data_IF_569483455074
#
_entry.id   IF_569483455074
#
_cell.length_a   1.000
_cell.length_b   1.000
_cell.length_c   1.000
_cell.angle_alpha   90.00
_cell.angle_beta   90.00
_cell.angle_gamma   90.00
#
_symmetry.space_group_name_H-M   'P 1'
#
loop_
_entity.id
_entity.type
_entity.pdbx_description
1 polymer ?
#
# COMPACT_ATOMS: atom_id res chain seq x y z
N UNK A 1 43.46 -16.69 4.34
CA UNK A 1 42.41 -17.09 3.46
C UNK A 1 43.11 -16.44 2.31
N UNK A 2 42.78 -17.05 1.47
CA UNK A 2 43.25 -16.04 -0.24
C UNK A 2 41.79 -15.03 -0.88
N UNK A 3 42.73 -13.83 -0.83
CA UNK A 3 42.07 -12.99 -2.01
C UNK A 3 41.65 -13.88 -3.26
N UNK A 4 40.72 -13.51 -3.82
CA UNK A 4 39.91 -13.50 -5.53
C UNK A 4 40.06 -12.88 -6.24
N UNK A 5 40.16 -12.74 -7.27
CA UNK A 5 40.38 -11.78 -8.35
C UNK A 5 39.43 -12.41 -9.67
N UNK A 6 38.22 -12.84 -9.62
CA UNK A 6 37.99 -13.75 -10.61
C UNK A 6 37.54 -13.56 -12.13
N UNK A 7 37.42 -11.92 -11.93
CA UNK A 7 36.63 -11.43 -13.61
C UNK A 7 38.39 -10.61 -13.74
N UNK A 8 39.15 -10.19 -12.95
CA UNK A 8 40.75 -9.79 -13.72
C UNK A 8 40.56 -8.55 -13.80
N UNK A 9 39.87 -7.42 -12.98
CA UNK A 9 39.56 -6.58 -12.77
C UNK A 9 40.62 -5.48 -11.45
N UNK A 10 41.66 -6.65 -11.26
CA UNK A 10 42.66 -6.09 -10.27
C UNK A 10 42.13 -6.02 -8.77
N UNK A 11 40.58 -5.99 -8.54
CA UNK A 11 40.25 -6.23 -7.34
C UNK A 11 39.74 -7.28 -6.83
N UNK A 12 40.53 -7.94 -5.62
CA UNK A 12 40.73 -9.06 -5.07
C UNK A 12 40.30 -9.33 -3.80
N UNK A 13 39.24 -9.97 -3.37
CA UNK A 13 38.47 -9.96 -2.58
C UNK A 13 38.13 -11.43 -1.46
N UNK A 14 37.41 -11.23 -0.55
CA UNK A 14 37.25 -12.45 0.26
C UNK A 14 36.52 -12.10 1.01
N UNK A 15 35.24 -12.68 1.07
CA UNK A 15 34.23 -13.00 2.46
C UNK A 15 34.30 -13.76 3.41
N UNK A 16 33.95 -13.68 4.17
CA UNK A 16 33.94 -14.87 5.07
C UNK A 16 32.68 -14.45 6.38
N UNK A 17 32.00 -15.95 7.06
CA UNK A 17 30.85 -15.16 8.30
C UNK A 17 31.88 -16.10 9.59
N UNK A 18 33.14 -16.54 9.50
CA UNK A 18 33.86 -17.55 10.20
C UNK A 18 34.21 -17.13 11.04
N UNK A 19 34.89 -15.50 10.82
CA UNK A 19 35.90 -14.65 12.56
C UNK A 19 34.64 -14.65 13.40
N UNK A 20 34.68 -14.94 14.62
CA UNK A 20 33.70 -14.71 15.86
C UNK A 20 33.97 -12.81 16.09
N UNK A 21 33.22 -12.79 16.87
CA UNK A 21 32.54 -11.00 17.54
C UNK A 21 33.99 -11.30 18.17
N UNK A 22 35.01 -9.85 18.02
CA UNK A 22 36.12 -9.63 18.64
C UNK A 22 36.58 -8.20 17.76
N UNK A 23 37.66 -7.88 18.10
CA UNK A 23 38.86 -6.88 17.56
C UNK A 23 39.98 -7.63 17.04
N UNK A 24 39.86 -7.28 15.52
CA UNK A 24 41.43 -7.97 14.83
C UNK A 24 42.08 -7.10 14.08
N UNK A 25 43.45 -7.22 13.61
CA UNK A 25 44.03 -6.62 12.68
C UNK A 25 44.44 -7.56 11.60
N UNK A 26 44.96 -6.98 10.47
CA UNK A 26 45.39 -8.03 9.43
C UNK A 26 46.05 -6.99 8.64
N UNK A 27 46.54 -7.47 7.80
CA UNK A 27 47.22 -6.73 6.02
C UNK A 27 47.29 -7.74 5.39
N UNK A 28 47.28 -7.52 4.05
CA UNK A 28 47.61 -8.14 2.61
C UNK A 28 49.16 -8.17 2.61
N UNK A 29 49.43 -9.61 1.94
CA UNK A 29 50.65 -9.97 1.85
C UNK A 29 50.55 -10.88 0.35
N UNK A 30 51.44 -10.71 -0.31
CA UNK A 30 51.56 -11.16 -1.84
C UNK A 30 52.39 -12.49 -1.49
N UNK A 31 51.87 -13.29 -2.42
CA UNK A 31 52.86 -15.17 -2.75
C UNK A 31 53.10 -15.53 -1.50
N UNK A 32 52.21 -15.31 -0.51
CA UNK A 32 52.07 -16.27 1.10
C UNK A 32 53.32 -15.96 1.67
N UNK A 33 53.99 -14.76 1.21
CA UNK A 33 55.37 -14.27 2.32
C UNK A 33 55.27 -13.04 2.65
N UNK A 34 55.79 -12.42 3.99
CA UNK A 34 55.93 -11.60 4.60
C UNK A 34 56.88 -10.46 3.68
N UNK A 35 57.67 -10.74 2.35
CA UNK A 35 58.84 -10.20 2.21
C UNK A 35 57.80 -9.36 1.15
N UNK A 36 56.60 -9.35 0.53
CA UNK A 36 55.94 -8.05 0.28
C UNK A 36 54.53 -7.73 1.21
N UNK A 37 54.28 -7.04 1.63
CA UNK A 37 52.89 -7.02 2.35
C UNK A 37 52.67 -5.33 2.55
N UNK A 38 51.05 -4.75 2.38
CA UNK A 38 50.74 -3.84 2.15
C UNK A 38 49.48 -4.04 3.40
N UNK A 39 50.24 -2.39 4.46
CA UNK A 39 48.87 -2.13 5.74
C UNK A 39 48.16 -1.05 5.32
N UNK A 40 48.12 -0.25 6.72
CA UNK A 40 47.10 1.23 6.22
C UNK A 40 47.67 2.16 5.33
N UNK A 41 46.47 2.45 4.72
CA UNK A 41 46.45 3.30 3.59
C UNK A 41 47.70 2.89 1.99
N UNK A 42 47.52 1.54 2.01
CA UNK A 42 48.12 0.98 1.00
C UNK A 42 49.38 0.79 1.41
N UNK A 43 50.22 1.10 2.04
CA UNK A 43 51.69 1.34 2.79
C UNK A 43 52.41 0.03 2.00
N UNK A 44 53.51 -0.06 1.55
CA UNK A 44 54.36 -1.10 1.76
C UNK A 44 54.98 -1.04 3.18
N UNK A 45 55.22 -2.57 3.98
CA UNK A 45 55.33 -2.62 5.56
C UNK A 45 54.87 -1.62 6.54
N UNK A 46 53.92 -1.30 6.11
CA UNK A 46 52.91 -0.72 6.67
C UNK A 46 52.07 -1.04 7.98
N UNK A 47 51.95 -0.02 8.98
CA UNK A 47 50.45 -0.33 10.01
C UNK A 47 49.73 -1.51 9.86
N UNK A 48 49.64 -2.43 10.84
CA UNK A 48 48.31 -2.91 10.69
C UNK A 48 46.87 -2.43 10.82
N UNK A 49 45.97 -3.22 9.91
CA UNK A 49 44.55 -2.44 9.77
C UNK A 49 43.60 -2.90 10.61
N UNK A 50 43.20 -2.45 11.80
CA UNK A 50 42.14 -2.37 13.08
C UNK A 50 40.79 -3.17 12.02
N UNK A 51 40.25 -3.70 12.63
CA UNK A 51 38.68 -3.99 12.17
C UNK A 51 37.70 -4.70 13.68
N UNK A 52 36.84 -4.53 13.68
CA UNK A 52 35.88 -5.02 14.75
C UNK A 52 35.13 -5.72 14.00
N UNK A 53 34.26 -7.09 14.26
CA UNK A 53 33.08 -8.12 14.47
C UNK A 53 32.29 -7.89 15.41
N UNK A 54 31.22 -7.00 15.14
CA UNK A 54 30.06 -7.37 16.21
C UNK A 54 29.50 -8.06 16.64
N UNK A 55 29.54 -9.24 16.26
CA UNK A 55 28.32 -10.70 16.87
C UNK A 55 29.11 -11.71 15.67
N UNK A 56 29.19 -13.05 16.06
CA UNK A 56 29.31 -14.01 15.36
C UNK A 56 28.04 -14.05 14.22
N UNK A 57 28.58 -14.75 13.26
CA UNK A 57 27.93 -14.74 11.95
C UNK A 57 27.47 -13.48 10.66
N UNK A 58 28.62 -12.57 11.37
CA UNK A 58 28.67 -11.28 10.33
C UNK A 58 29.65 -11.71 9.50
N UNK A 59 29.28 -11.42 8.22
CA UNK A 59 30.18 -11.91 6.99
C UNK A 59 30.94 -10.22 6.77
N UNK A 60 32.44 -10.77 6.76
CA UNK A 60 33.54 -9.37 6.89
C UNK A 60 34.16 -9.94 5.43
N UNK A 61 34.20 -8.93 4.84
CA UNK A 61 34.48 -8.87 3.31
C UNK A 61 35.94 -8.06 2.94
N UNK A 62 36.77 -8.38 2.84
CA UNK A 62 38.34 -7.90 2.34
C UNK A 62 38.21 -7.64 0.91
N UNK A 63 38.87 -6.38 0.88
CA UNK A 63 39.28 -6.31 -0.59
C UNK A 63 40.21 -5.35 -0.60
N UNK A 64 41.55 -5.85 -1.73
CA UNK A 64 42.36 -4.87 -2.31
C UNK A 64 42.39 -4.47 -3.37
N UNK A 65 43.10 -4.03 -3.85
CA UNK A 65 42.99 -2.87 -5.15
C UNK A 65 44.40 -3.13 -5.40
N UNK A 66 44.81 -4.03 -6.73
CA UNK A 66 46.56 -4.04 -6.67
C UNK A 66 47.03 -2.57 -7.55
N UNK A 67 46.69 -2.31 -8.23
CA UNK A 67 47.29 -0.67 -9.04
C UNK A 67 47.55 0.53 -8.04
N UNK A 68 46.49 0.41 -7.05
CA UNK A 68 46.67 1.37 -5.73
C UNK A 68 47.28 0.94 -4.31
N UNK A 69 47.62 -0.56 -4.43
CA UNK A 69 47.46 -0.93 -3.20
C UNK A 69 46.56 -0.67 -1.87
N UNK A 70 45.18 -0.37 -2.06
CA UNK A 70 44.50 0.13 -1.14
C UNK A 70 44.25 -1.00 -0.95
N UNK A 71 43.86 -0.91 0.76
CA UNK A 71 42.84 -2.08 0.88
C UNK A 71 41.89 -1.41 2.34
N UNK A 72 40.82 -2.46 2.25
CA UNK A 72 39.43 -2.28 2.84
C UNK A 72 39.12 -3.07 3.35
N UNK A 73 37.98 -3.37 4.65
CA UNK A 73 37.38 -4.55 5.09
C UNK A 73 36.41 -3.54 5.46
N UNK A 74 35.17 -4.59 5.14
CA UNK A 74 33.67 -4.26 5.35
C UNK A 74 33.03 -5.50 6.32
N UNK A 75 32.30 -5.06 7.16
CA UNK A 75 30.95 -5.87 7.42
C UNK A 75 29.99 -6.11 7.51
N UNK A 76 29.64 -6.68 7.02
CA UNK A 76 28.30 -6.70 6.53
C UNK A 76 27.70 -8.30 7.53
N UNK A 77 26.15 -7.80 8.10
CA UNK A 77 25.11 -9.45 8.66
C UNK A 77 25.14 -10.16 7.12
N UNK A 78 25.52 -11.24 7.84
CA UNK A 78 25.44 -12.75 6.75
C UNK A 78 23.36 -12.96 6.77
N UNK A 79 22.92 -12.86 5.58
CA UNK A 79 21.67 -12.98 5.44
C UNK A 79 20.53 -11.53 4.93
N UNK A 80 21.02 -10.62 5.64
CA UNK A 80 20.15 -9.21 5.32
C UNK A 80 20.61 -8.52 3.83
N UNK A 81 20.61 -9.05 2.73
CA UNK A 81 20.18 -8.09 1.68
C UNK A 81 19.40 -6.93 1.79
N UNK A 82 20.00 -5.91 2.01
CA UNK A 82 18.61 -4.52 1.83
C UNK A 82 18.01 -4.87 0.84
N UNK A 83 16.37 -4.54 1.19
CA UNK A 83 15.49 -4.97 0.07
C UNK A 83 14.30 -3.82 0.44
N UNK A 84 14.76 -2.77 -0.67
CA UNK A 84 13.44 -1.59 -0.55
C UNK A 84 11.82 -2.61 -0.95
N UNK A 85 12.28 -3.22 -2.33
CA UNK A 85 10.43 -4.15 -2.21
C UNK A 85 9.90 -4.94 -1.43
N UNK A 86 10.17 -4.92 0.09
CA UNK A 86 9.97 -5.69 0.74
C UNK A 86 9.89 -4.40 1.63
N UNK A 87 8.75 -4.42 2.61
CA UNK A 87 7.98 -3.54 3.51
C UNK A 87 7.86 -3.93 4.62
N UNK A 88 9.14 -3.79 5.44
CA UNK A 88 8.82 -4.28 6.90
C UNK A 88 9.11 -3.36 7.79
N UNK A 89 9.26 -2.14 7.12
CA UNK A 89 9.21 -0.90 8.66
C UNK A 89 7.49 -0.64 8.33
N UNK A 90 6.83 0.13 9.22
CA UNK A 90 5.42 0.76 9.47
C UNK A 90 5.73 2.10 9.73
N UNK A 91 5.11 3.29 8.58
CA UNK A 91 4.67 4.46 9.17
C UNK A 91 3.31 4.31 10.33
N UNK A 92 3.37 4.63 11.92
CA UNK A 92 2.11 4.45 12.22
C UNK A 92 1.19 5.73 13.10
N UNK A 93 2.37 6.37 12.71
CA UNK A 93 1.93 8.05 13.01
C UNK A 93 2.95 8.80 12.40
N UNK A 94 2.34 10.17 12.22
CA UNK A 94 3.26 11.29 11.32
C UNK A 94 4.38 11.28 11.86
N UNK A 95 5.01 11.04 13.10
CA UNK A 95 6.24 11.26 13.40
C UNK A 95 6.85 9.86 14.05
N UNK A 96 6.13 8.77 13.63
CA UNK A 96 6.67 8.05 14.18
C UNK A 96 6.65 6.42 13.49
N UNK A 97 7.93 5.73 12.99
CA UNK A 97 8.44 4.94 12.12
C UNK A 97 8.62 3.34 13.73
N UNK A 98 7.42 2.48 13.27
CA UNK A 98 8.15 1.01 13.70
C UNK A 98 9.12 0.48 12.72
N UNK A 99 10.45 -0.10 13.56
CA UNK A 99 11.57 -0.91 12.93
C UNK A 99 11.38 -2.49 13.41
N UNK A 100 11.19 -3.59 12.62
CA UNK A 100 11.40 -4.75 13.12
C UNK A 100 12.46 -5.06 14.57
N UNK A 101 12.35 -5.25 15.34
CA UNK A 101 13.76 -5.54 16.41
C UNK A 101 14.69 -6.37 16.29
N UNK A 102 13.78 -7.54 15.06
CA UNK A 102 14.38 -8.98 14.98
C UNK A 102 15.51 -8.06 13.55
N UNK A 103 15.54 -7.37 13.22
CA UNK A 103 16.58 -7.28 12.12
C UNK A 103 17.78 -6.13 12.70
N UNK A 104 17.27 -5.88 13.86
CA UNK A 104 18.45 -5.53 15.07
C UNK A 104 19.45 -6.44 14.71
N UNK A 105 21.20 -6.11 14.74
CA UNK A 105 21.86 -7.43 15.05
C UNK A 105 22.01 -7.67 16.35
N UNK A 106 22.39 -9.27 17.01
CA UNK A 106 21.82 -9.75 18.02
C UNK A 106 23.11 -8.93 19.17
N UNK A 107 23.18 -8.68 20.37
CA UNK A 107 23.95 -8.06 21.27
C UNK A 107 24.06 -6.56 20.89
N UNK A 108 23.54 -5.73 19.84
CA UNK A 108 24.12 -4.57 19.58
C UNK A 108 22.72 -3.75 20.20
N UNK A 109 22.93 -2.61 21.14
CA UNK A 109 21.91 -1.56 21.68
C UNK A 109 21.21 -0.90 20.86
N UNK A 110 19.96 -0.45 20.46
CA UNK A 110 19.20 -0.08 19.30
C UNK A 110 19.98 1.47 19.45
N UNK A 111 20.36 2.09 21.01
CA UNK A 111 20.96 3.33 20.83
C UNK A 111 21.88 3.84 19.88
N UNK A 112 23.10 2.43 19.93
CA UNK A 112 24.11 2.66 19.04
C UNK A 112 24.21 3.06 17.84
N UNK A 113 22.65 2.64 17.49
CA UNK A 113 22.59 2.62 15.78
C UNK A 113 21.79 3.57 15.19
N UNK A 114 22.31 4.44 13.78
CA UNK A 114 21.44 5.56 13.43
C UNK A 114 20.56 4.79 11.76
N UNK A 115 19.91 5.30 12.41
CA UNK A 115 18.15 4.98 11.12
C UNK A 115 17.64 6.87 10.59
N UNK A 116 17.78 6.45 9.23
CA UNK A 116 17.43 6.87 8.41
C UNK A 116 16.27 6.80 7.36
N UNK A 117 15.20 7.86 7.70
CA UNK A 117 14.10 7.65 6.77
C UNK A 117 14.31 8.15 5.09
N UNK A 118 13.96 7.68 4.35
CA UNK A 118 14.55 8.35 2.89
C UNK A 118 12.98 8.45 2.08
N UNK A 119 12.90 9.34 1.25
CA UNK A 119 11.75 9.42 0.18
C UNK A 119 12.23 9.94 -1.01
N UNK A 120 11.47 9.77 -1.83
CA UNK A 120 11.16 10.20 -3.18
C UNK A 120 9.86 10.21 -3.69
N UNK A 121 9.63 11.36 -4.39
CA UNK A 121 8.24 11.77 -4.85
C UNK A 121 7.65 11.01 -6.27
N UNK A 122 9.19 10.52 -6.95
CA UNK A 122 9.01 9.86 -8.64
C UNK A 122 9.77 8.08 -8.52
N UNK A 123 9.92 7.88 -7.27
CA UNK A 123 10.61 6.56 -6.88
C UNK A 123 11.68 6.53 -7.04
N UNK A 124 12.62 5.76 -7.59
CA UNK A 124 13.75 5.32 -7.67
C UNK A 124 14.93 5.50 -6.50
N UNK A 125 14.02 5.21 -5.35
CA UNK A 125 15.31 4.69 -4.16
C UNK A 125 15.95 3.38 -4.28
N UNK A 126 16.96 3.64 -4.46
CA UNK A 126 17.81 2.37 -4.82
C UNK A 126 19.14 2.15 -3.52
N UNK A 127 19.43 1.04 -3.29
CA UNK A 127 20.37 0.73 -1.97
C UNK A 127 21.65 0.51 -3.09
N UNK A 128 22.55 0.88 -3.25
CA UNK A 128 24.26 0.34 -3.12
C UNK A 128 24.64 -0.12 -2.00
N UNK A 129 25.94 -0.30 -1.98
CA UNK A 129 26.60 -1.23 -0.96
C UNK A 129 26.84 -0.40 0.73
N UNK A 130 26.64 1.29 0.15
CA UNK A 130 27.09 1.36 1.87
C UNK A 130 25.60 2.69 2.18
N UNK A 131 24.53 2.91 1.20
CA UNK A 131 23.68 3.65 1.06
C UNK A 131 22.66 3.79 0.47
N UNK A 132 21.11 4.14 0.77
CA UNK A 132 20.18 4.19 0.27
C UNK A 132 20.46 5.77 -0.73
N UNK A 133 20.15 5.87 -1.84
CA UNK A 133 20.72 6.81 -2.75
C UNK A 133 18.64 7.07 -3.32
N UNK A 134 18.97 8.12 -4.18
CA UNK A 134 17.91 8.51 -5.31
C UNK A 134 16.68 9.06 -4.76
N UNK A 135 16.66 10.03 -3.20
CA UNK A 135 16.04 10.87 -2.99
C UNK A 135 16.22 11.43 -1.83
N UNK A 136 15.27 12.33 -1.07
CA UNK A 136 16.03 12.98 0.32
C UNK A 136 15.74 12.36 1.46
N UNK A 137 16.31 12.49 2.57
CA UNK A 137 16.42 11.63 3.86
C UNK A 137 16.35 12.34 4.91
N UNK A 138 16.03 11.78 6.00
CA UNK A 138 15.54 12.37 6.86
C UNK A 138 16.39 11.69 8.56
N UNK A 139 17.23 11.97 9.22
CA UNK A 139 17.58 10.94 10.28
C UNK A 139 16.89 11.07 11.21
N UNK A 140 16.63 9.60 11.61
CA UNK A 140 15.48 9.26 12.81
C UNK A 140 15.99 8.26 14.38
N UNK A 141 15.42 9.04 15.57
CA UNK A 141 16.15 8.48 16.50
C UNK A 141 15.00 7.49 17.01
N UNK A 142 16.41 6.65 17.87
CA UNK A 142 15.11 5.12 18.93
C UNK A 142 14.61 6.33 19.89
N UNK A 143 13.36 5.83 20.09
CA UNK A 143 13.18 6.08 21.43
C UNK A 143 12.68 4.87 22.20
N UNK A 144 13.04 4.94 23.19
CA UNK A 144 13.35 4.23 24.62
C UNK A 144 12.00 3.59 25.34
N UNK A 145 11.34 4.39 25.09
CA UNK A 145 9.53 4.43 25.55
C UNK A 145 8.88 3.38 24.88
N UNK A 146 9.32 3.12 23.41
CA UNK A 146 8.69 1.94 22.70
C UNK A 146 7.36 2.37 21.79
N UNK A 147 7.07 1.82 21.25
CA UNK A 147 5.36 1.93 20.83
C UNK A 147 4.68 2.13 21.97
N UNK A 148 3.26 2.75 21.51
CA UNK A 148 2.12 3.21 22.56
C UNK A 148 1.34 2.32 22.72
N UNK A 149 0.93 2.28 24.23
CA UNK A 149 0.37 0.74 24.44
C UNK A 149 -0.94 0.43 23.75
N UNK A 150 -1.72 1.91 23.61
CA UNK A 150 -3.10 1.70 22.67
C UNK A 150 -3.08 1.31 21.35
N UNK A 151 -1.45 1.66 20.47
CA UNK A 151 -1.28 1.36 19.46
C UNK A 151 -0.76 -0.06 19.77
N UNK A 152 0.14 -0.66 20.54
CA UNK A 152 -0.07 -2.01 20.70
C UNK A 152 -1.46 -2.64 20.27
N UNK A 153 -2.32 -2.53 21.59
CA UNK A 153 -3.60 -2.76 21.49
C UNK A 153 -4.64 -3.58 20.29
N UNK A 154 -4.05 -2.53 19.53
CA UNK A 154 -4.87 -2.01 18.16
C UNK A 154 -4.11 -2.78 17.20
N UNK A 155 -2.95 -3.22 17.38
CA UNK A 155 -2.39 -3.67 16.12
C UNK A 155 -1.02 -4.56 16.91
N UNK A 156 -1.48 -5.37 17.69
CA UNK A 156 -0.63 -6.80 18.41
C UNK A 156 0.77 -7.12 17.68
N UNK A 157 0.46 -7.25 15.81
CA UNK A 157 1.39 -7.15 15.41
C UNK A 157 2.55 -6.73 15.24
N UNK A 158 2.57 -5.60 16.03
CA UNK A 158 3.51 -4.47 16.23
C UNK A 158 4.90 -4.87 17.31
N UNK A 159 4.13 -6.16 18.47
CA UNK A 159 4.90 -5.88 19.85
C UNK A 159 6.49 -6.54 19.24
N UNK A 160 6.74 -6.78 18.43
CA UNK A 160 8.32 -7.30 17.95
C UNK A 160 8.84 -5.65 17.90
N UNK A 161 8.54 -4.69 17.45
CA UNK A 161 9.28 -3.89 16.98
C UNK A 161 9.49 -2.24 18.01
N UNK A 162 10.58 -1.85 17.08
CA UNK A 162 10.94 -0.66 18.23
C UNK A 162 10.79 0.53 17.64
N UNK A 163 10.17 1.38 18.37
CA UNK A 163 9.94 2.67 17.61
C UNK A 163 11.49 4.09 17.59
N UNK A 164 10.70 4.61 16.38
CA UNK A 164 11.94 5.57 15.34
C UNK A 164 11.06 6.46 15.29
N UNK A 165 11.58 8.04 16.04
CA UNK A 165 10.89 9.33 16.03
C UNK A 165 11.32 9.77 15.14
N UNK A 166 10.57 10.77 14.12
CA UNK A 166 10.83 11.31 12.84
C UNK A 166 10.60 12.90 13.55
N UNK A 167 11.79 13.67 12.88
CA UNK A 167 11.97 15.10 13.17
C UNK A 167 10.76 15.92 12.63
N UNK A 168 11.00 16.52 13.99
CA UNK A 168 9.25 17.57 13.65
C UNK A 168 8.81 18.19 12.46
N UNK A 169 10.60 18.48 11.97
CA UNK A 169 9.96 19.38 10.96
C UNK A 169 9.52 18.23 9.18
N UNK A 170 10.61 17.23 9.66
CA UNK A 170 9.89 16.26 8.47
C UNK A 170 8.26 15.26 8.72
N UNK A 171 7.83 15.62 10.24
CA UNK A 171 6.43 15.12 10.59
C UNK A 171 5.33 16.24 10.41
N UNK A 172 5.97 17.43 10.10
CA UNK A 172 5.08 18.37 8.83
C UNK A 172 5.01 18.34 7.69
N UNK A 173 6.01 17.71 7.12
CA UNK A 173 5.85 17.33 5.69
C UNK A 173 5.02 15.86 5.31
N UNK A 174 5.32 14.94 6.31
CA UNK A 174 4.74 13.06 6.29
C UNK A 174 3.60 13.29 4.70
N UNK A 175 2.31 14.05 4.98
CA UNK A 175 1.23 13.90 4.35
C UNK A 175 1.47 14.08 2.64
N UNK A 176 2.66 14.58 2.71
CA UNK A 176 3.22 15.07 0.98
C UNK A 176 4.58 14.04 0.82
N UNK A 177 4.98 13.76 2.19
CA UNK A 177 6.17 12.37 1.83
C UNK A 177 5.58 11.19 1.47
N UNK A 178 4.00 11.02 1.89
CA UNK A 178 3.78 9.82 1.84
C UNK A 178 3.32 9.48 -0.04
N UNK A 179 3.04 10.29 -0.63
CA UNK A 179 2.72 10.59 -1.99
C UNK A 179 3.91 10.06 -2.68
N UNK A 180 4.95 9.29 -2.39
CA UNK A 180 6.09 8.59 -3.35
C UNK A 180 6.19 7.54 -2.23
N UNK A 181 7.69 6.98 -2.68
CA UNK A 181 8.40 5.82 -2.38
C UNK A 181 8.55 6.32 -0.90
N UNK A 182 8.87 5.42 0.03
CA UNK A 182 9.40 5.80 1.32
C UNK A 182 10.17 4.03 1.63
N UNK A 183 11.31 4.99 2.15
CA UNK A 183 12.22 3.75 2.76
C UNK A 183 13.20 3.94 4.10
N UNK A 184 13.11 2.90 4.79
CA UNK A 184 13.92 3.11 6.19
C UNK A 184 15.46 2.25 6.13
N UNK A 185 16.23 2.68 6.21
CA UNK A 185 17.84 2.25 6.16
C UNK A 185 18.50 2.35 7.83
N UNK A 186 18.94 1.25 8.03
CA UNK A 186 19.72 1.08 9.67
C UNK A 186 21.20 1.16 9.27
N UNK A 187 21.71 1.60 10.05
CA UNK A 187 23.36 2.02 9.69
C UNK A 187 24.20 2.04 11.14
N UNK A 188 25.07 1.38 11.44
CA UNK A 188 25.96 1.36 12.52
C UNK A 188 27.09 2.11 12.54
N UNK A 189 27.70 2.59 14.16
CA UNK A 189 28.31 3.84 14.66
C UNK A 189 28.72 4.73 13.53
N UNK A 190 29.65 3.56 12.38
CA UNK A 190 30.33 3.74 11.36
C UNK A 190 29.87 4.26 10.38
N UNK A 191 28.59 4.37 10.14
CA UNK A 191 27.92 4.56 9.21
C UNK A 191 27.48 3.48 7.66
N UNK A 192 27.90 2.30 8.03
CA UNK A 192 27.95 1.06 7.66
C UNK A 192 26.46 1.44 7.55
N UNK A 193 25.93 0.90 6.47
CA UNK A 193 24.40 0.06 5.95
C UNK A 193 24.22 -1.28 6.57
N UNK A 194 23.08 -1.25 7.34
CA UNK A 194 22.59 -3.03 8.21
C UNK A 194 21.69 -3.31 7.67
N UNK A 195 20.74 -2.66 7.40
CA UNK A 195 19.95 -2.90 6.80
C UNK A 195 18.91 -1.75 5.92
N UNK A 196 18.10 -2.25 4.85
CA UNK A 196 17.04 -1.08 4.46
C UNK A 196 16.10 -1.64 4.28
N UNK A 197 15.00 -1.18 4.11
CA UNK A 197 13.61 -1.71 3.53
C UNK A 197 12.66 -0.29 3.16
N UNK A 198 11.32 -0.87 2.95
CA UNK A 198 10.01 -0.41 2.12
C UNK A 198 9.72 0.24 3.56
N UNK A 199 8.24 0.93 3.61
CA UNK A 199 7.61 1.54 4.45
C UNK A 199 6.33 1.54 4.03
N UNK A 200 5.58 0.56 4.83
CA UNK A 200 4.18 -0.16 5.31
C UNK A 200 3.68 1.22 5.69
N UNK A 201 2.28 2.17 4.81
CA UNK A 201 2.13 3.43 5.63
C UNK A 201 0.37 3.29 5.59
N UNK A 202 -0.56 2.08 5.65
CA UNK A 202 -1.94 1.99 6.03
C UNK A 202 -2.07 2.59 7.55
N UNK A 203 -1.81 2.41 8.35
CA UNK A 203 -1.47 2.71 9.60
C UNK A 203 -1.28 3.99 10.03
N UNK A 204 -0.24 4.21 9.28
CA UNK A 204 0.20 5.79 9.31
C UNK A 204 -1.17 7.25 8.51
N UNK A 205 -1.34 6.32 7.67
CA UNK A 205 -2.84 6.79 6.80
C UNK A 205 -3.70 7.46 7.78
N UNK A 206 -4.00 5.97 8.61
CA UNK A 206 -5.64 5.96 9.30
C UNK A 206 -5.40 7.31 10.65
N UNK A 207 -4.00 6.98 11.33
CA UNK A 207 -3.64 8.08 12.34
C UNK A 207 -3.93 9.06 11.63
N UNK A 208 -3.79 9.75 10.64
CA UNK A 208 -3.22 11.15 9.81
C UNK A 208 -4.77 11.98 9.71
N UNK A 209 -5.21 10.46 8.83
CA UNK A 209 -6.64 11.00 8.26
C UNK A 209 -8.16 10.60 8.87
N UNK A 210 -8.24 9.66 9.28
CA UNK A 210 -9.19 8.79 9.20
C UNK A 210 -10.15 9.34 9.84
N UNK A 211 -10.23 9.98 10.85
CA UNK A 211 -10.97 11.37 11.85
C UNK A 211 -11.71 12.52 10.97
N UNK A 212 -10.98 12.84 10.00
CA UNK A 212 -11.59 13.79 9.55
C UNK A 212 -12.51 13.47 7.98
N UNK A 213 -11.55 12.34 7.33
CA UNK A 213 -12.03 11.50 6.46
C UNK A 213 -13.63 11.24 6.33
N UNK A 214 -13.62 10.42 7.67
CA UNK A 214 -15.16 9.74 8.23
C UNK A 214 -16.11 10.35 8.20
N UNK A 215 -15.94 11.78 8.15
CA UNK A 215 -17.14 13.10 8.34
C UNK A 215 -16.86 13.48 6.54
N UNK A 216 -16.41 13.03 6.12
CA UNK A 216 -17.30 13.16 4.42
C UNK A 216 -18.38 12.18 3.48
N UNK A 217 -18.96 12.62 2.85
CA UNK A 217 -19.80 11.77 1.76
C UNK A 217 -18.86 11.86 0.64
N UNK A 218 -18.34 10.29 0.38
CA UNK A 218 -17.80 10.43 -0.89
C UNK A 218 -18.70 9.71 -2.03
N UNK A 219 -18.11 9.72 -2.84
CA UNK A 219 -19.15 9.48 -4.41
C UNK A 219 -19.71 10.41 -5.23
N UNK A 220 -20.91 10.63 -5.47
CA UNK A 220 -21.00 11.52 -6.35
C UNK A 220 -22.75 11.84 -5.47
N UNK A 221 -22.70 13.16 -5.27
CA UNK A 221 -23.62 14.05 -4.18
C UNK A 221 -24.20 14.90 -5.14
N UNK A 222 -25.71 14.89 -5.04
CA UNK A 222 -26.52 15.98 -5.62
C UNK A 222 -26.71 17.38 -4.57
N UNK A 223 -26.34 18.57 -4.73
CA UNK A 223 -27.10 19.62 -4.11
C UNK A 223 -27.89 20.64 -5.00
N UNK A 224 -28.71 21.07 -5.07
CA UNK A 224 -29.26 21.66 -5.91
C UNK A 224 -28.81 21.59 -7.60
N UNK A 225 -28.98 20.55 -7.42
CA UNK A 225 -28.81 20.02 -9.00
C UNK A 225 -27.64 19.62 -9.36
N UNK A 226 -26.52 20.14 -9.00
CA UNK A 226 -25.31 19.65 -9.38
C UNK A 226 -24.44 19.08 -8.48
N UNK A 227 -23.94 18.24 -9.02
CA UNK A 227 -23.20 16.94 -8.26
C UNK A 227 -21.81 17.23 -7.95
N UNK A 228 -21.18 16.86 -6.80
CA UNK A 228 -20.11 17.02 -6.19
C UNK A 228 -19.59 15.12 -6.14
N UNK A 229 -18.41 15.54 -7.08
CA UNK A 229 -17.45 14.22 -6.83
C UNK A 229 -16.64 14.35 -6.38
N UNK A 230 -16.77 13.22 -4.93
CA UNK A 230 -15.10 12.84 -4.39
C UNK A 230 -14.55 12.03 -3.98
N UNK A 231 -13.61 11.67 -3.89
CA UNK A 231 -12.78 10.64 -3.89
C UNK A 231 -11.98 10.38 -2.62
N UNK A 232 -10.89 9.80 -1.83
CA UNK A 232 -10.58 9.73 -0.74
C UNK A 232 -8.98 8.59 -1.29
N UNK A 233 -8.23 9.52 -1.39
CA UNK A 233 -6.83 8.86 -2.45
C UNK A 233 -5.84 9.82 -1.70
N UNK A 234 -5.58 9.59 -0.13
CA UNK A 234 -4.70 10.73 0.01
C UNK A 234 -3.11 10.38 -0.51
N UNK A 235 -2.59 9.28 -0.93
CA UNK A 235 -1.51 9.09 -1.39
C UNK A 235 -1.00 9.73 -2.56
N UNK A 236 -2.42 10.16 -3.41
CA UNK A 236 -2.78 10.61 -4.96
C UNK A 236 -1.80 12.27 -4.79
N UNK A 237 -0.81 12.79 -6.05
CA UNK A 237 0.01 13.55 -6.03
C UNK A 237 -1.17 14.27 -7.25
N UNK A 238 -1.63 14.00 -7.94
CA UNK A 238 -2.93 14.53 -8.66
C UNK A 238 -4.33 13.78 -8.71
N UNK A 239 -5.66 14.51 -8.83
CA UNK A 239 -6.84 13.41 -9.52
C UNK A 239 -7.67 14.13 -10.31
N UNK A 240 -7.83 13.59 -11.86
CA UNK A 240 -8.42 14.60 -12.66
C UNK A 240 -10.00 13.87 -12.85
N UNK A 241 -11.09 14.41 -12.35
CA UNK A 241 -12.33 13.97 -13.10
C UNK A 241 -12.66 14.48 -14.66
N UNK A 242 -12.90 13.09 -15.10
CA UNK A 242 -13.46 12.58 -16.42
C UNK A 242 -14.97 12.27 -16.65
N UNK A 243 -15.06 12.80 -17.40
CA UNK A 243 -16.75 13.02 -17.66
C UNK A 243 -17.17 12.50 -19.29
N UNK A 244 -18.20 12.08 -19.19
CA UNK A 244 -18.82 11.48 -21.40
C UNK A 244 -20.48 12.08 -20.84
N UNK A 245 -21.01 12.95 -21.62
CA UNK A 245 -22.17 12.57 -21.50
C UNK A 245 -23.19 11.33 -21.00
N UNK A 246 -24.36 11.63 -20.49
CA UNK A 246 -25.28 10.55 -20.55
C UNK A 246 -25.62 9.56 -21.67
N UNK A 247 -25.46 8.74 -21.65
CA UNK A 247 -25.88 7.78 -22.71
C UNK A 247 -24.60 7.60 -23.91
N UNK A 248 -23.72 8.28 -23.65
CA UNK A 248 -22.01 7.55 -24.62
C UNK A 248 -21.84 6.27 -24.33
N UNK A 249 -21.46 5.95 -25.16
CA UNK A 249 -20.29 4.74 -25.36
C UNK A 249 -19.83 4.54 -24.00
N UNK A 250 -19.82 2.99 -23.46
CA UNK A 250 -18.48 3.25 -22.45
C UNK A 250 -17.26 2.61 -23.06
N UNK A 251 -17.58 2.15 -24.43
CA UNK A 251 -15.98 1.96 -24.83
C UNK A 251 -15.60 3.27 -25.67
N UNK A 252 -16.22 5.07 -25.63
CA UNK A 252 -15.58 5.76 -25.93
C UNK A 252 -14.13 6.41 -25.42
N UNK A 253 -13.31 6.32 -25.97
CA UNK A 253 -11.84 6.53 -25.45
C UNK A 253 -11.84 8.20 -24.32
N UNK A 254 -10.56 8.00 -23.72
CA UNK A 254 -10.43 8.78 -22.36
C UNK A 254 -10.14 9.89 -22.86
N UNK A 255 -9.95 10.29 -24.45
CA UNK A 255 -9.17 11.63 -24.69
C UNK A 255 -11.53 12.32 -25.72
N UNK A 256 -11.90 11.78 -25.37
CA UNK A 256 -13.41 11.93 -25.95
C UNK A 256 -14.01 12.56 -24.47
N UNK A 257 -12.96 12.41 -23.20
CA UNK A 257 -14.03 13.06 -21.70
C UNK A 257 -13.58 14.82 -22.05
N UNK A 258 -14.56 15.16 -21.21
CA UNK A 258 -14.46 16.36 -20.51
C UNK A 258 -13.63 16.37 -19.12
N UNK A 259 -12.65 17.00 -19.17
CA UNK A 259 -11.61 16.84 -18.24
C UNK A 259 -11.64 18.02 -17.04
N UNK A 260 -11.46 17.73 -15.54
CA UNK A 260 -11.67 18.56 -14.85
C UNK A 260 -10.68 18.19 -13.70
N UNK A 261 -9.64 18.93 -12.88
CA UNK A 261 -8.57 18.90 -11.95
C UNK A 261 -9.37 19.09 -10.79
N UNK A 262 -9.40 17.79 -9.95
CA UNK A 262 -9.75 18.27 -8.06
C UNK A 262 -9.06 18.68 -7.58
N UNK A 263 -9.50 19.44 -6.67
CA UNK A 263 -8.91 19.86 -5.59
C UNK A 263 -8.64 18.96 -3.98
N UNK A 264 -7.54 19.22 -3.90
CA UNK A 264 -6.97 18.05 -2.70
C UNK A 264 -7.48 18.91 -1.39
N UNK A 265 -8.31 17.86 -0.46
CA UNK A 265 -8.34 18.86 0.90
C UNK A 265 -7.16 17.82 2.16
N UNK A 266 -7.11 18.55 3.10
CA UNK A 266 -6.06 18.08 4.47
C UNK A 266 -6.34 16.61 4.70
N UNK A 267 -7.83 16.20 4.74
CA UNK A 267 -8.23 14.87 5.02
C UNK A 267 -7.71 13.74 4.11
N UNK A 268 -7.04 14.19 2.90
CA UNK A 268 -6.68 13.20 2.05
C UNK A 268 -7.33 12.93 0.89
N UNK A 269 -8.76 13.78 1.21
CA UNK A 269 -9.56 13.49 -0.06
C UNK A 269 -9.51 14.51 -1.80
N UNK A 270 -10.29 13.79 -2.34
CA UNK A 270 -10.41 14.82 -3.80
C UNK A 270 -11.63 14.87 -3.78
N UNK A 271 -11.87 16.52 -4.31
CA UNK A 271 -13.06 16.85 -5.09
C UNK A 271 -13.53 17.67 -5.55
N UNK A 272 -14.30 17.87 -6.55
CA UNK A 272 -14.73 18.93 -7.70
C UNK A 272 -16.50 19.06 -8.08
N UNK A 273 -17.06 20.25 -8.20
CA UNK A 273 -17.75 20.67 -8.23
C UNK A 273 -18.49 20.42 -9.98
N UNK A 274 -19.66 19.66 -10.08
CA UNK A 274 -20.18 19.76 -11.91
C UNK A 274 -20.84 20.38 -11.86
N UNK A 275 -21.55 20.82 -13.27
CA UNK A 275 -22.53 21.61 -13.99
C UNK A 275 -23.88 20.30 -13.66
N UNK A 276 -25.17 20.53 -13.69
CA UNK A 276 -25.92 20.45 -13.36
C UNK A 276 -26.53 19.14 -14.69
N UNK A 277 -26.08 19.41 -15.87
CA UNK A 277 -26.02 18.29 -17.33
C UNK A 277 -25.02 17.58 -16.78
N UNK A 278 -24.60 17.04 -15.65
CA UNK A 278 -23.42 15.67 -15.69
C UNK A 278 -24.50 15.01 -14.48
N UNK A 279 -25.72 14.73 -14.75
CA UNK A 279 -26.79 14.04 -13.81
C UNK A 279 -26.84 12.86 -15.12
N UNK A 280 -26.18 11.77 -14.50
CA UNK A 280 -26.49 10.82 -15.44
C UNK A 280 -25.17 10.26 -16.03
N UNK A 281 -24.14 11.48 -16.15
CA UNK A 281 -23.03 11.13 -16.85
C UNK A 281 -22.27 10.10 -15.91
N UNK A 282 -21.70 9.52 -17.18
CA UNK A 282 -20.50 8.38 -17.05
C UNK A 282 -19.06 8.96 -16.63
N UNK A 283 -18.74 8.49 -15.53
CA UNK A 283 -17.08 9.18 -15.71
C UNK A 283 -16.29 8.17 -15.02
N UNK A 284 -15.25 8.54 -14.79
CA UNK A 284 -13.75 8.04 -14.32
C UNK A 284 -12.82 9.03 -13.16
N UNK A 285 -12.12 8.49 -12.53
CA UNK A 285 -11.01 9.61 -12.05
C UNK A 285 -9.36 8.64 -12.74
N UNK A 286 -9.02 9.79 -12.92
CA UNK A 286 -7.23 9.86 -13.52
C UNK A 286 -6.63 10.10 -12.32
N UNK A 287 -5.65 8.89 -11.60
CA UNK A 287 -5.31 9.09 -10.79
C UNK A 287 -3.51 9.30 -10.62
N UNK A 288 -2.61 9.87 -10.41
CA UNK A 288 -1.31 10.29 -10.62
C UNK A 288 -1.00 9.60 -9.06
N UNK A 289 -0.42 8.61 -9.25
CA UNK A 289 0.45 8.00 -7.78
C UNK A 289 1.43 7.16 -7.97
N UNK A 290 2.60 7.12 -6.46
CA UNK A 290 2.86 6.39 -6.61
C UNK A 290 2.68 4.68 -6.49
N UNK A 291 3.15 3.98 -7.58
CA UNK A 291 2.57 2.39 -7.37
C UNK A 291 4.04 1.58 -6.86
N UNK A 292 3.82 1.25 -5.55
CA UNK A 292 5.11 0.05 -5.13
C UNK A 292 5.04 -0.74 -5.36
N UNK A 293 4.40 -1.63 -6.86
CA UNK A 293 4.39 -2.93 -7.12
C UNK A 293 5.28 -2.48 -8.14
N UNK A 294 5.41 -1.10 -9.04
CA UNK A 294 6.13 -0.75 -10.07
C UNK A 294 7.17 -0.48 -9.85
N UNK A 295 7.61 0.58 -8.57
CA UNK A 295 8.23 1.17 -8.31
C UNK A 295 8.51 2.64 -8.81
N UNK A 296 7.14 2.77 -9.55
CA UNK A 296 7.28 4.28 -10.69
C UNK A 296 5.97 4.99 -10.17
N UNK A 297 5.74 6.57 -10.78
CA UNK A 297 4.47 6.82 -10.95
C UNK A 297 3.78 6.53 -11.77
N UNK A 298 2.34 6.29 -11.24
CA UNK A 298 1.39 5.63 -12.80
C UNK A 298 0.57 6.79 -12.72
N UNK A 299 -0.28 6.69 -13.82
CA UNK A 299 -1.41 7.60 -13.91
C UNK A 299 -2.61 6.38 -14.51
N UNK A 300 -3.78 5.85 -13.28
CA UNK A 300 -4.19 5.10 -13.31
C UNK A 300 -6.24 5.79 -13.70
N UNK A 301 -6.69 4.74 -14.77
CA UNK A 301 -7.68 5.20 -14.92
C UNK A 301 -9.02 4.29 -14.04
N UNK A 302 -9.56 4.54 -13.04
CA UNK A 302 -10.65 3.95 -12.09
C UNK A 302 -11.67 4.37 -12.22
N UNK A 303 -12.87 3.45 -11.78
CA UNK A 303 -13.96 4.34 -11.46
C UNK A 303 -14.26 4.30 -9.90
N UNK A 304 -15.07 5.11 -9.34
CA UNK A 304 -15.47 5.31 -7.94
C UNK A 304 -15.59 4.46 -6.95
N UNK A 305 -14.54 4.56 -6.08
CA UNK A 305 -15.21 2.90 -5.18
C UNK A 305 -16.23 3.12 -4.31
N UNK A 306 -16.76 4.00 -4.17
CA UNK A 306 -18.05 4.89 -3.61
C UNK A 306 -19.80 5.29 -4.37
N UNK A 307 -18.64 4.39 -5.97
CA UNK A 307 -20.03 4.20 -6.98
C UNK A 307 -21.42 3.42 -6.39
N UNK A 308 -22.56 3.91 -6.92
CA UNK A 308 -23.43 3.13 -6.64
C UNK A 308 -24.44 3.02 -8.40
N UNK A 309 -24.19 2.99 -8.85
CA UNK A 309 -24.07 2.67 -10.66
C UNK A 309 -22.92 2.57 -11.50
N UNK A 310 -22.90 1.88 -12.16
CA UNK A 310 -21.63 1.42 -12.93
C UNK A 310 -22.64 0.71 -14.29
N UNK A 311 -21.56 1.68 -15.31
CA UNK A 311 -22.09 1.06 -16.95
C UNK A 311 -21.64 -0.73 -17.11
N UNK A 312 -21.78 -1.41 -17.96
CA UNK A 312 -21.87 -2.59 -18.55
C UNK A 312 -19.98 -3.17 -18.22
N UNK A 313 -19.96 -4.03 -17.44
CA UNK A 313 -18.69 -4.59 -16.86
C UNK A 313 -18.04 -3.36 -15.96
N UNK A 314 -18.33 -3.15 -15.68
CA UNK A 314 -18.20 -1.90 -14.28
C UNK A 314 -17.20 -1.40 -14.85
N UNK A 315 -17.11 -0.53 -16.37
CA UNK A 315 -16.21 0.39 -17.14
C UNK A 315 -16.35 1.43 -16.70
N UNK A 316 -17.22 1.81 -16.21
CA UNK A 316 -17.26 3.43 -15.74
C UNK A 316 -18.35 3.38 -14.51
N UNK A 317 -18.28 4.68 -13.32
CA UNK A 317 -19.01 4.86 -12.71
C UNK A 317 -19.91 5.86 -13.21
N UNK A 318 -21.71 5.95 -12.96
CA UNK A 318 -22.39 6.76 -13.24
C UNK A 318 -23.03 7.75 -12.16
N UNK A 319 -23.34 9.22 -12.87
CA UNK A 319 -23.45 9.55 -11.56
C UNK A 319 -24.89 10.30 -11.74
N UNK A 320 -25.62 9.06 -10.15
CA UNK A 320 -26.84 9.18 -9.98
C UNK A 320 -27.34 9.84 -9.13
N UNK A 321 -28.46 10.36 -9.13
CA UNK A 321 -29.02 10.83 -8.22
C UNK A 321 -30.13 9.51 -7.20
N UNK A 322 -29.38 9.19 -6.31
CA UNK A 322 -31.10 8.42 -5.75
C UNK A 322 -32.18 8.94 -5.31
N UNK A 323 -32.04 9.76 -4.94
CA UNK A 323 -33.34 10.82 -4.54
C UNK A 323 -34.37 10.73 -5.53
N UNK A 324 -33.71 11.03 -6.71
CA UNK A 324 -34.38 10.96 -8.01
C UNK A 324 -35.74 9.76 -7.86
N UNK A 325 -37.01 10.35 -8.59
CA UNK A 325 -38.16 9.54 -8.52
C UNK A 325 -37.72 8.19 -9.44
N UNK A 326 -37.06 8.50 -10.24
CA UNK A 326 -36.84 7.64 -11.25
C UNK A 326 -36.21 6.33 -10.88
N UNK A 327 -35.53 6.12 -9.72
CA UNK A 327 -34.46 5.26 -9.12
C UNK A 327 -35.39 5.08 -7.56
N UNK A 328 -36.37 5.71 -7.15
CA UNK A 328 -37.15 5.38 -6.17
C UNK A 328 -38.49 4.89 -6.35
N UNK A 329 -38.87 3.87 -6.25
CA UNK A 329 -40.42 3.44 -6.13
C UNK A 329 -41.48 4.30 -5.14
N UNK A 330 -42.04 4.37 -5.97
CA UNK A 330 -43.53 5.17 -5.33
C UNK A 330 -43.40 5.30 -3.37
N UNK A 331 -43.57 3.95 -3.60
CA UNK A 331 -43.96 3.24 -2.18
C UNK A 331 -42.76 3.20 -0.78
N UNK A 332 -41.43 3.30 -1.53
CA UNK A 332 -40.25 2.93 -0.64
C UNK A 332 -40.20 3.61 0.54
N UNK A 333 -39.89 4.91 0.28
CA UNK A 333 -40.91 6.20 1.94
C UNK A 333 -41.62 5.50 3.03
N UNK A 334 -42.99 4.71 2.03
CA UNK A 334 -43.92 4.74 3.34
C UNK A 334 -43.81 3.23 3.71
N UNK A 335 -42.77 2.37 2.80
CA UNK A 335 -43.04 0.99 3.06
C UNK A 335 -42.04 0.97 4.74
N UNK A 336 -42.38 0.10 5.37
CA UNK A 336 -41.77 0.22 6.82
C UNK A 336 -40.83 -1.30 6.59
N UNK A 337 -39.58 -1.57 6.90
CA UNK A 337 -38.97 -2.75 7.28
C UNK A 337 -39.47 -3.30 8.39
N UNK A 338 -39.64 -4.88 8.46
CA UNK A 338 -40.15 -5.84 9.34
C UNK A 338 -39.40 -5.34 10.14
N UNK A 339 -39.36 -5.25 11.73
CA UNK A 339 -38.79 -5.07 12.64
C UNK A 339 -38.52 -6.73 13.70
N UNK A 340 -37.53 -7.23 13.64
CA UNK A 340 -37.07 -8.22 14.59
C UNK A 340 -36.72 -7.65 15.65
N UNK A 341 -36.89 -8.47 17.22
CA UNK A 341 -37.09 -8.28 18.02
C UNK A 341 -35.85 -8.34 18.96
N UNK A 342 -35.01 -9.48 18.38
CA UNK A 342 -33.58 -10.25 18.48
C UNK A 342 -33.05 -10.73 17.39
N UNK A 343 -31.88 -10.49 16.91
CA UNK A 343 -31.48 -11.17 15.96
C UNK A 343 -31.15 -13.02 16.36
N UNK A 344 -31.62 -12.91 17.51
CA UNK A 344 -31.80 -14.42 17.63
C UNK A 344 -33.18 -15.35 16.88
N UNK A 345 -34.10 -14.29 16.53
CA UNK A 345 -35.26 -14.54 16.07
C UNK A 345 -35.00 -14.65 15.11
N UNK A 346 -34.42 -14.54 14.18
CA UNK A 346 -34.08 -14.88 12.19
C UNK A 346 -34.12 -16.34 12.21
N UNK A 347 -35.00 -16.42 11.32
CA UNK A 347 -34.68 -17.84 10.47
C UNK A 347 -34.63 -17.85 9.08
N UNK A 348 -33.67 -17.72 8.86
CA UNK A 348 -32.86 -17.40 7.22
C UNK A 348 -33.52 -18.68 6.04
N UNK A 349 -33.27 -17.96 4.95
CA UNK A 349 -33.52 -18.87 3.91
C UNK A 349 -32.24 -17.85 2.94
N UNK A 350 -31.39 -18.66 2.74
CA UNK A 350 -30.36 -18.38 1.66
C UNK A 350 -30.80 -18.56 0.24
N UNK A 351 -30.25 -17.53 -0.49
CA UNK A 351 -30.56 -17.86 -2.16
C UNK A 351 -29.98 -17.38 -2.93
N UNK A 352 -29.98 -17.85 -4.09
CA UNK A 352 -28.91 -16.93 -5.60
C UNK A 352 -29.88 -16.61 -6.42
N UNK A 353 -29.96 -14.94 -6.36
CA UNK A 353 -31.10 -14.23 -7.27
C UNK A 353 -31.39 -14.91 -8.63
N UNK A 354 -30.54 -15.35 -9.61
CA UNK A 354 -30.33 -16.07 -10.78
C UNK A 354 -31.26 -17.45 -10.81
N UNK A 355 -30.41 -18.46 -9.93
CA UNK A 355 -30.98 -19.71 -9.51
C UNK A 355 -32.59 -19.62 -9.05
N UNK A 356 -33.26 -18.99 -8.08
CA UNK A 356 -34.15 -18.74 -7.92
C UNK A 356 -35.92 -18.57 -8.98
N UNK A 357 -35.34 -18.07 -10.07
CA UNK A 357 -36.25 -17.84 -11.05
C UNK A 357 -36.01 -18.44 -12.76
N UNK A 358 -34.55 -18.92 -12.77
CA UNK A 358 -33.99 -18.75 -14.02
C UNK A 358 -34.55 -19.79 -14.92
N UNK A 359 -35.84 -20.96 -14.38
CA UNK A 359 -36.19 -22.31 -14.79
C UNK A 359 -37.73 -22.13 -14.59
N UNK A 360 -37.97 -20.52 -13.52
CA UNK A 360 -39.30 -20.44 -13.71
C UNK A 360 -40.32 -19.95 -14.94
N UNK A 361 -41.16 -20.73 -15.54
CA UNK A 361 -42.28 -20.38 -17.02
C UNK A 361 -43.46 -19.82 -16.85
N UNK A 362 -43.63 -19.55 -15.12
CA UNK A 362 -44.72 -19.25 -14.76
C UNK A 362 -44.71 -17.67 -14.73
N UNK A 363 -43.25 -17.17 -15.00
CA UNK A 363 -43.32 -15.93 -14.99
C UNK A 363 -42.94 -15.60 -16.11
N UNK A 364 -42.73 -14.30 -16.60
CA UNK A 364 -42.10 -13.12 -18.14
C UNK A 364 -41.01 -13.84 -18.44
N UNK A 365 -40.13 -14.05 -19.10
CA UNK A 365 -38.61 -14.50 -19.47
C UNK A 365 -37.96 -13.31 -19.22
N UNK A 366 -38.43 -12.49 -19.71
CA UNK A 366 -37.64 -11.10 -19.60
C UNK A 366 -36.99 -10.69 -17.76
N UNK A 367 -38.24 -11.59 -16.86
CA UNK A 367 -37.58 -11.41 -15.39
C UNK A 367 -36.67 -12.68 -14.91
N UNK A 368 -36.96 -13.78 -15.52
CA UNK A 368 -36.29 -14.90 -15.20
C UNK A 368 -34.91 -14.69 -14.82
N UNK A 369 -34.40 -15.13 -13.64
CA UNK A 369 -33.07 -14.84 -13.37
C UNK A 369 -32.58 -13.22 -13.00
N UNK A 370 -33.74 -12.58 -12.73
CA UNK A 370 -33.09 -10.89 -12.49
C UNK A 370 -33.71 -10.59 -11.19
N UNK A 371 -33.36 -9.79 -10.84
CA UNK A 371 -34.36 -9.11 -9.67
C UNK A 371 -35.60 -9.09 -9.67
N UNK A 372 -36.21 -8.93 -10.89
CA UNK A 372 -37.58 -8.12 -11.13
C UNK A 372 -38.46 -9.80 -11.15
N UNK A 373 -37.93 -11.08 -10.75
CA UNK A 373 -38.70 -12.35 -10.66
C UNK A 373 -39.60 -12.32 -9.38
N UNK A 374 -38.62 -11.30 -8.49
CA UNK A 374 -39.07 -11.33 -7.10
C UNK A 374 -40.25 -10.09 -6.53
N UNK A 375 -40.92 -9.72 -8.13
CA UNK A 375 -42.21 -8.60 -7.88
C UNK A 375 -43.52 -9.69 -8.48
N UNK A 376 -42.90 -10.63 -9.32
CA UNK A 376 -43.96 -11.88 -10.05
C UNK A 376 -44.59 -12.44 -8.80
N UNK A 377 -46.14 -13.15 -9.32
CA UNK A 377 -46.24 -13.87 -8.44
C UNK A 377 -45.62 -15.73 -8.87
N UNK A 378 -44.70 -15.81 -9.35
CA UNK A 378 -44.26 -17.23 -9.62
C UNK A 378 -43.58 -18.15 -8.63
N UNK A 379 -43.59 -19.13 -9.09
CA UNK A 379 -43.15 -20.56 -8.09
C UNK A 379 -42.60 -20.22 -7.00
N UNK A 380 -41.08 -19.84 -7.29
CA UNK A 380 -40.48 -19.18 -6.23
C UNK A 380 -41.04 -18.15 -5.39
N UNK A 381 -41.51 -17.23 -5.71
CA UNK A 381 -41.98 -15.91 -4.85
C UNK A 381 -43.42 -16.83 -3.74
N UNK A 382 -44.12 -17.86 -4.20
CA UNK A 382 -45.41 -18.73 -3.62
C UNK A 382 -44.50 -19.14 -2.68
N UNK A 383 -43.46 -19.68 -3.23
CA UNK A 383 -42.50 -20.89 -2.03
C UNK A 383 -42.22 -19.80 -0.78
N UNK A 384 -41.52 -18.46 -1.16
CA UNK A 384 -41.17 -17.81 -0.41
C UNK A 384 -42.62 -17.37 0.54
N UNK A 385 -43.23 -16.69 0.21
CA UNK A 385 -44.86 -16.65 0.79
C UNK A 385 -45.30 -17.43 2.11
N UNK A 386 -45.21 -18.92 1.67
CA UNK A 386 -45.40 -19.93 1.98
C UNK A 386 -44.46 -20.19 2.95
N UNK A 387 -43.14 -20.01 3.14
CA UNK A 387 -41.99 -20.24 3.73
C UNK A 387 -42.45 -19.19 5.05
N UNK A 388 -42.71 -18.07 5.02
CA UNK A 388 -42.69 -16.58 5.65
C UNK A 388 -43.92 -16.68 6.37
N UNK A 389 -45.26 -17.32 5.60
CA UNK A 389 -46.66 -18.25 6.67
C UNK A 389 -45.82 -18.74 7.78
N UNK A 390 -44.92 -20.10 7.49
CA UNK A 390 -44.50 -20.36 8.66
C UNK A 390 -43.50 -20.12 8.99
N UNK A 391 -42.83 -18.79 9.52
CA UNK A 391 -42.14 -18.36 10.04
C UNK A 391 -41.12 -18.22 9.50
N UNK A 392 -40.60 -17.93 8.44
CA UNK A 392 -39.19 -17.81 7.77
C UNK A 392 -39.87 -16.12 7.75
N UNK A 393 -38.66 -15.08 8.46
CA UNK A 393 -38.50 -13.68 8.22
C UNK A 393 -37.58 -12.78 7.79
N UNK A 394 -36.30 -13.85 7.02
CA UNK A 394 -34.86 -13.33 6.89
C UNK A 394 -34.78 -14.02 5.35
N UNK A 395 -34.43 -13.40 4.51
CA UNK A 395 -33.85 -13.98 2.77
C UNK A 395 -32.78 -13.55 3.09
N UNK A 396 -31.32 -14.16 3.12
CA UNK A 396 -30.03 -14.02 2.79
C UNK A 396 -29.80 -14.05 1.22
N UNK A 397 -29.70 -13.16 0.47
CA UNK A 397 -28.79 -13.12 -1.04
C UNK A 397 -27.49 -14.02 -1.05
N UNK A 398 -26.95 -14.68 -1.69
CA UNK A 398 -25.54 -14.66 -2.03
C UNK A 398 -25.84 -14.04 -2.66
N UNK A 399 -23.86 -13.33 -2.71
CA UNK A 399 -23.28 -12.34 -2.93
C UNK A 399 -23.61 -11.46 -4.45
N UNK A 400 -24.33 -10.08 -4.70
CA UNK A 400 -24.50 -9.66 -5.76
C UNK A 400 -23.85 -8.76 -6.64
N UNK A 401 -22.66 -8.80 -5.89
CA UNK A 401 -21.74 -7.97 -6.68
C UNK A 401 -20.90 -8.13 -7.87
N UNK A 402 -20.83 -7.47 -9.09
CA UNK A 402 -20.31 -7.59 -10.04
C UNK A 402 -18.56 -8.22 -9.84
N UNK A 403 -18.79 -9.80 -10.72
CA UNK A 403 -17.45 -10.65 -10.48
C UNK A 403 -16.86 -10.64 -12.09
N UNK A 404 -15.65 -10.12 -12.09
CA UNK A 404 -14.93 -9.20 -13.19
C UNK A 404 -14.42 -10.23 -13.94
N UNK A 405 -14.94 -11.49 -13.87
CA UNK A 405 -14.72 -12.77 -14.57
C UNK A 405 -16.17 -13.54 -15.07
N UNK A 406 -16.90 -12.60 -15.30
CA UNK A 406 -18.12 -12.97 -15.88
C UNK A 406 -18.08 -11.35 -17.02
N UNK A 407 -18.47 -11.88 -18.24
CA UNK A 407 -19.19 -10.87 -19.07
C UNK A 407 -20.72 -10.97 -18.79
N UNK A 408 -20.48 -9.27 -18.70
CA UNK A 408 -22.41 -9.04 -18.62
C UNK A 408 -22.64 -8.64 -20.04
N UNK A 409 -22.11 -8.49 -21.12
CA UNK A 409 -22.84 -8.41 -22.65
C UNK A 409 -23.70 -9.59 -22.84
N UNK A 410 -24.62 -9.67 -23.10
CA UNK A 410 -25.65 -10.72 -23.49
C UNK A 410 -25.41 -11.38 -24.32
N UNK A 411 -24.71 -10.53 -25.61
CA UNK A 411 -24.13 -10.86 -27.06
C UNK A 411 -23.18 -11.46 -27.07
N UNK A 412 -21.86 -11.70 -25.81
CA UNK A 412 -21.11 -12.45 -25.60
C UNK A 412 -21.23 -13.90 -24.80
#
# INVERSE_FOLDING_TARGET
PWLQDPDGDGTFTWSTASIPAGNYEFKVAHGLSWAENYGAGGARDGANIGFSVPSDGVVVTFTYVLATHQISVKTSKAGATPDLTKAKAFLVARDLVAWPAAAIPAGVQPELLHWRLHWSRTGGLAVDEETVTGGSLADLWYDPAGLPSALLAAHPELAGYVALRVPPKTAQQMPAILKGQLAVAMYDVTGLLLDATGVQSAIGLDSMFSRSAAQRRYGVHFSDRKPTFRVWAPTAQKVTLLTWPAGSDPAAPSSAASRRVMTAADDGSWSVEGAPLLKNARYLYEVVVYAPSTGKVETNLVTDPASVALTLDSTRSVAVDLADAAFMPAQWRSTASPALRSAVDSTIYELHVRDFSVNDTTIPAEHRGSYLAFADDGVGMRHLKALARAGLNTVHLLPTFDIASIEEDPAK
#
